data_IF_852004575245
#
_entry.id   IF_852004575245
#
_cell.length_a   1.000
_cell.length_b   1.000
_cell.length_c   1.000
_cell.angle_alpha   90.00
_cell.angle_beta   90.00
_cell.angle_gamma   90.00
#
_symmetry.space_group_name_H-M   'P 1'
#
loop_
_entity.id
_entity.type
_entity.pdbx_description
1 polymer ?
#
# COMPACT_ATOMS: atom_id res chain seq x y z
N UNK A 1 -11.78 -30.87 -5.23
CA UNK A 1 -12.48 -30.01 -6.08
C UNK A 1 -11.36 -28.61 -6.10
N UNK A 2 -11.06 -27.97 -7.23
CA UNK A 2 -9.87 -27.22 -7.01
C UNK A 2 -11.22 -25.54 -6.64
N UNK A 3 -10.75 -25.24 -5.55
CA UNK A 3 -11.42 -24.08 -5.17
C UNK A 3 -11.19 -22.56 -5.82
N UNK A 4 -12.54 -22.39 -6.31
CA UNK A 4 -12.88 -21.48 -7.05
C UNK A 4 -12.38 -19.94 -6.43
N UNK A 5 -11.06 -19.69 -7.01
CA UNK A 5 -10.79 -18.20 -6.52
C UNK A 5 -11.75 -16.96 -6.64
N UNK A 6 -12.37 -16.25 -5.88
CA UNK A 6 -12.90 -15.07 -6.03
C UNK A 6 -12.42 -13.65 -6.26
N UNK A 7 -11.50 -12.84 -7.07
CA UNK A 7 -10.70 -11.78 -7.04
C UNK A 7 -11.29 -11.10 -6.13
N UNK A 8 -12.73 -10.70 -5.99
CA UNK A 8 -13.02 -9.52 -5.38
C UNK A 8 -12.80 -9.70 -3.55
N UNK A 9 -12.63 -10.99 -3.43
CA UNK A 9 -12.68 -11.04 -1.79
C UNK A 9 -11.17 -11.16 -1.41
N UNK A 10 -10.13 -10.73 -2.10
CA UNK A 10 -8.88 -11.50 -1.76
C UNK A 10 -8.47 -9.77 -2.15
N UNK A 11 -7.34 -9.89 -1.32
CA UNK A 11 -6.53 -7.88 -1.47
C UNK A 11 -5.10 -8.77 -1.18
N UNK A 12 -5.01 -8.19 -2.47
CA UNK A 12 -3.12 -8.45 -2.95
C UNK A 12 -2.12 -7.25 -2.90
N UNK A 13 -0.94 -7.84 -2.61
CA UNK A 13 -0.37 -6.57 -2.69
C UNK A 13 1.29 -7.54 -3.31
N UNK A 14 2.08 -6.35 -3.87
CA UNK A 14 3.39 -6.66 -4.50
C UNK A 14 3.85 -5.02 -5.26
N UNK A 15 4.98 -5.42 -5.15
CA UNK A 15 6.12 -4.34 -5.64
C UNK A 15 5.79 -4.35 -7.21
N UNK A 16 5.64 -3.42 -7.52
CA UNK A 16 5.10 -3.28 -8.52
C UNK A 16 6.31 -2.69 -10.13
N UNK A 17 7.74 -2.33 -9.10
CA UNK A 17 8.51 -1.70 -10.15
C UNK A 17 9.54 -2.63 -10.06
N UNK A 18 10.33 -2.88 -11.09
CA UNK A 18 11.75 -3.95 -11.31
C UNK A 18 12.49 -3.85 -9.72
N UNK A 19 12.82 -4.91 -9.16
CA UNK A 19 13.90 -5.00 -8.53
C UNK A 19 15.17 -4.35 -8.43
N UNK A 20 15.60 -3.49 -7.59
CA UNK A 20 16.89 -3.22 -7.85
C UNK A 20 17.52 -1.61 -7.45
N UNK A 21 18.21 -0.87 -7.82
CA UNK A 21 19.13 0.06 -7.51
C UNK A 21 18.09 1.72 -7.98
N UNK A 22 16.75 1.20 -8.59
CA UNK A 22 16.29 2.33 -8.79
C UNK A 22 15.51 3.18 -8.00
N UNK A 23 15.68 4.67 -7.51
CA UNK A 23 15.57 5.67 -7.00
C UNK A 23 14.33 5.81 -6.33
N UNK A 24 13.39 4.84 -6.75
CA UNK A 24 11.55 4.97 -6.50
C UNK A 24 11.39 3.26 -6.80
N UNK A 25 10.85 3.25 -5.58
CA UNK A 25 9.60 1.65 -5.69
C UNK A 25 8.35 1.96 -5.61
N UNK A 26 7.14 1.08 -5.96
CA UNK A 26 6.31 1.61 -6.20
C UNK A 26 5.54 -0.02 -5.45
N UNK A 27 4.60 0.11 -4.13
CA UNK A 27 4.03 -0.90 -3.65
C UNK A 27 2.31 -0.66 -4.07
N UNK A 28 1.83 -1.79 -4.40
CA UNK A 28 0.52 -1.83 -5.19
C UNK A 28 0.14 -2.66 -4.17
N UNK A 29 -1.64 -2.57 -3.47
CA UNK A 29 -2.36 -3.37 -3.22
C UNK A 29 -3.69 -3.35 -3.76
N UNK A 30 -4.45 -4.05 -4.01
CA UNK A 30 -5.21 -4.15 -4.57
C UNK A 30 -6.54 -5.36 -3.85
N UNK A 31 -7.48 -4.46 -3.51
CA UNK A 31 -8.61 -5.19 -3.37
C UNK A 31 -9.39 -4.72 -2.09
N UNK A 32 -10.70 -4.57 -1.63
CA UNK A 32 -11.45 -4.18 -0.82
C UNK A 32 -10.72 -4.05 0.76
N UNK A 33 -9.81 -4.69 1.32
CA UNK A 33 -9.24 -4.12 2.54
C UNK A 33 -7.86 -2.93 2.21
N UNK A 34 -7.64 -2.77 1.17
CA UNK A 34 -6.33 -1.91 0.74
C UNK A 34 -6.69 -0.90 1.47
N UNK A 35 -8.08 0.25 1.66
CA UNK A 35 -7.68 1.06 2.85
C UNK A 35 -7.98 0.90 4.07
N UNK A 36 -8.38 -0.29 4.34
CA UNK A 36 -8.32 -0.78 5.49
C UNK A 36 -6.55 -1.07 5.99
N UNK A 37 -5.77 -1.23 5.05
CA UNK A 37 -4.24 -1.84 5.47
C UNK A 37 -3.99 -0.77 6.05
N UNK A 38 -4.05 0.16 4.88
CA UNK A 38 -2.89 1.75 4.52
C UNK A 38 -3.38 2.36 5.84
N UNK A 39 -4.60 2.25 6.49
CA UNK A 39 -4.76 2.87 7.94
C UNK A 39 -4.40 2.33 8.85
N UNK A 40 -4.06 1.50 8.31
CA UNK A 40 -3.38 0.96 9.98
C UNK A 40 -1.32 0.99 9.98
N UNK A 41 -0.72 1.84 9.15
CA UNK A 41 0.69 1.47 8.42
C UNK A 41 1.15 2.71 8.01
N UNK A 42 0.14 3.69 7.55
CA UNK A 42 0.31 4.86 7.23
C UNK A 42 0.50 6.13 7.94
N UNK A 43 1.10 7.09 8.69
CA UNK A 43 0.56 8.23 8.82
C UNK A 43 0.71 9.56 7.74
N UNK A 44 -0.46 10.28 7.56
CA UNK A 44 -0.07 11.21 6.73
C UNK A 44 0.59 12.35 7.76
N UNK A 45 1.34 13.20 6.71
CA UNK A 45 2.03 14.69 7.61
C UNK A 45 1.18 15.50 7.19
N UNK A 46 0.63 16.41 8.18
CA UNK A 46 -0.20 17.19 7.61
C UNK A 46 -1.53 16.97 8.95
N UNK A 47 -2.52 17.74 8.75
CA UNK A 47 -3.55 17.29 9.11
C UNK A 47 -4.53 16.25 8.32
N UNK A 48 -5.49 15.65 8.83
CA UNK A 48 -6.21 14.62 8.25
C UNK A 48 -6.18 13.54 8.53
N UNK A 49 -7.12 12.59 8.08
CA UNK A 49 -7.12 10.88 8.43
C UNK A 49 -6.94 10.82 7.16
N UNK A 50 -6.22 9.20 7.23
CA UNK A 50 -6.39 8.42 5.81
C UNK A 50 -7.72 8.17 5.16
N UNK A 51 -8.77 7.95 6.37
CA UNK A 51 -9.57 7.91 6.09
C UNK A 51 -10.47 9.11 5.14
N UNK A 52 -9.86 9.85 5.37
CA UNK A 52 -10.37 11.36 4.40
C UNK A 52 -9.61 11.65 3.04
N UNK A 53 -8.35 10.70 2.98
CA UNK A 53 -8.05 11.11 1.60
C UNK A 53 -8.92 11.02 0.18
N UNK A 54 -8.70 12.23 -0.37
CA UNK A 54 -8.94 11.73 -1.97
C UNK A 54 -8.68 10.53 -2.78
N UNK A 55 -9.53 10.26 -3.83
CA UNK A 55 -9.16 9.48 -4.75
C UNK A 55 -8.29 9.78 -5.96
N UNK A 56 -7.45 9.18 -6.25
CA UNK A 56 -6.30 9.81 -7.26
C UNK A 56 -5.45 10.96 -7.02
N UNK A 57 -5.27 11.77 -6.11
CA UNK A 57 -4.00 12.32 -5.44
C UNK A 57 -3.25 11.80 -4.39
N UNK A 58 -2.31 12.53 -4.60
CA UNK A 58 -0.74 12.05 -3.76
C UNK A 58 -0.82 12.36 -2.83
N UNK A 59 -0.56 11.62 -1.05
CA UNK A 59 -0.07 12.51 -0.27
C UNK A 59 0.56 12.12 1.03
N UNK A 60 1.66 13.14 1.14
CA UNK A 60 3.04 12.53 1.76
C UNK A 60 2.88 12.18 2.92
N UNK A 61 3.55 10.96 3.81
CA UNK A 61 3.82 10.83 4.79
C UNK A 61 4.74 9.85 4.84
N UNK A 62 4.12 8.74 6.51
CA UNK A 62 5.68 7.85 6.27
C UNK A 62 4.42 6.29 6.88
N UNK A 63 5.06 5.50 6.40
CA UNK A 63 5.17 3.74 6.86
C UNK A 63 5.72 3.49 8.25
N UNK A 64 5.05 2.96 8.93
CA UNK A 64 5.43 2.81 10.11
C UNK A 64 5.09 1.42 10.50
N UNK A 65 5.54 0.93 11.41
CA UNK A 65 5.13 -0.94 11.92
C UNK A 65 4.29 -0.39 13.41
N UNK A 66 3.07 -0.76 13.47
CA UNK A 66 2.06 -0.06 14.89
C UNK A 66 2.85 -0.88 15.89
N UNK A 67 3.18 -2.58 15.91
CA UNK A 67 3.94 -2.85 16.89
C UNK A 67 5.17 -2.46 17.47
N UNK A 68 6.20 -2.11 17.10
CA UNK A 68 7.69 -1.30 17.37
C UNK A 68 6.82 0.15 17.45
N UNK A 69 6.32 0.42 16.38
CA UNK A 69 6.20 2.00 16.59
C UNK A 69 7.54 2.61 15.36
N UNK A 70 7.98 1.91 14.95
CA UNK A 70 9.39 2.07 13.91
C UNK A 70 8.94 2.65 12.66
N UNK A 71 9.55 3.52 12.45
CA UNK A 71 9.33 4.20 11.00
C UNK A 71 10.37 3.60 9.59
N UNK A 72 9.52 3.00 8.60
CA UNK A 72 10.44 2.06 7.95
C UNK A 72 10.20 3.26 6.78
N UNK A 73 9.88 3.88 6.21
CA UNK A 73 10.19 4.94 5.10
C UNK A 73 9.02 6.41 5.01
N UNK A 74 9.98 7.35 4.85
CA UNK A 74 9.07 8.34 4.12
C UNK A 74 8.46 8.35 2.52
N UNK A 75 7.12 8.68 2.52
CA UNK A 75 6.21 7.58 1.15
C UNK A 75 5.67 8.81 0.86
N UNK A 76 5.14 8.62 -0.75
CA UNK A 76 3.75 9.45 -1.28
C UNK A 76 3.06 8.20 -1.44
N UNK A 77 1.83 8.67 -0.40
CA UNK A 77 0.43 7.19 -1.07
C UNK A 77 -0.35 7.91 -1.77
N UNK A 78 -1.06 7.09 -2.49
CA UNK A 78 -2.18 7.23 -3.12
C UNK A 78 -3.69 6.11 -3.32
N UNK A 79 -4.22 6.82 -3.30
CA UNK A 79 -5.61 5.77 -3.00
C UNK A 79 -6.58 5.66 -4.64
N UNK A 80 -6.75 4.67 -5.50
CA UNK A 80 -7.70 4.56 -6.37
C UNK A 80 -8.86 4.26 -5.89
N UNK A 81 -9.88 4.74 -6.04
CA UNK A 81 -10.94 4.11 -5.83
C UNK A 81 -11.97 3.37 -6.51
N UNK A 82 -12.51 1.94 -6.47
CA UNK A 82 -13.10 1.47 -7.67
C UNK A 82 -14.29 2.35 -8.26
N UNK A 83 -14.53 2.07 -9.48
CA UNK A 83 -13.92 1.05 -10.73
C UNK A 83 -12.47 1.75 -11.11
N UNK A 84 -12.45 3.42 -11.16
CA UNK A 84 -11.34 3.65 -11.27
C UNK A 84 -9.76 3.57 -10.83
N UNK A 85 -9.74 2.91 -11.13
CA UNK A 85 -8.53 2.39 -11.06
C UNK A 85 -7.78 1.66 -11.63
N UNK A 86 -6.43 0.99 -11.32
CA UNK A 86 -5.88 0.32 -12.68
C UNK A 86 -6.09 -1.52 -12.70
N UNK A 87 -7.30 -1.99 -11.16
CA UNK A 87 -7.13 -2.94 -11.52
C UNK A 87 -8.88 -3.30 -11.54
N UNK A 88 -9.88 -1.98 -11.41
CA UNK A 88 -10.99 -1.92 -11.23
C UNK A 88 -11.70 -2.47 -9.75
N UNK A 89 -10.80 -2.83 -8.78
CA UNK A 89 -10.61 -2.26 -7.58
C UNK A 89 -10.00 -1.41 -6.66
N UNK A 90 -10.08 -1.25 -5.11
CA UNK A 90 -9.73 0.10 -4.76
C UNK A 90 -8.60 -1.09 -4.95
N UNK A 91 -7.74 0.51 -5.04
CA UNK A 91 -6.08 0.17 -4.99
C UNK A 91 -5.39 1.31 -4.01
N UNK A 92 -4.48 0.93 -3.42
CA UNK A 92 -3.28 1.51 -2.75
C UNK A 92 -1.82 1.70 -3.35
N UNK A 93 -1.31 2.48 -4.03
CA UNK A 93 -0.12 2.75 -4.05
C UNK A 93 0.70 3.21 -3.03
N UNK A 94 2.06 2.72 -2.77
CA UNK A 94 2.91 3.23 -1.55
C UNK A 94 4.30 3.53 -2.83
N UNK A 95 4.36 4.78 -2.60
CA UNK A 95 6.06 5.29 -3.19
C UNK A 95 6.58 5.44 -2.53
N UNK A 96 8.04 4.46 -2.14
CA UNK A 96 8.72 4.31 -1.24
C UNK A 96 10.02 4.77 -1.86
N UNK A 97 10.53 5.16 -1.11
CA UNK A 97 12.70 4.88 -1.87
C UNK A 97 13.10 3.58 -2.16
N UNK A 98 13.74 3.49 -3.38
CA UNK A 98 13.55 2.21 -3.91
C UNK A 98 15.25 1.28 -3.23
N UNK A 99 15.79 0.54 -4.06
CA UNK A 99 16.58 -0.33 -3.91
C UNK A 99 16.07 -1.82 -3.35
N UNK A 100 16.39 -2.65 -1.69
CA UNK A 100 16.26 -4.09 -2.51
C UNK A 100 15.76 -4.24 -1.00
N UNK A 101 15.69 -3.42 -0.31
CA UNK A 101 15.23 -3.63 1.07
C UNK A 101 14.15 -3.05 1.58
N UNK A 102 14.00 -1.89 1.01
CA UNK A 102 12.82 -0.73 2.12
C UNK A 102 11.88 -1.12 1.57
N UNK A 103 11.80 -1.71 0.00
CA UNK A 103 10.06 -1.92 -0.69
C UNK A 103 9.96 -3.35 -0.07
N UNK A 104 10.76 -4.16 -0.06
CA UNK A 104 10.67 -5.42 1.04
C UNK A 104 10.16 -5.55 2.29
N UNK A 105 10.04 -4.64 3.19
CA UNK A 105 10.25 -4.62 4.37
C UNK A 105 8.63 -3.68 4.47
N UNK A 106 8.54 -3.00 3.56
CA UNK A 106 6.79 -2.26 3.47
C UNK A 106 6.03 -3.34 2.83
N UNK A 107 6.29 -4.37 2.04
CA UNK A 107 5.88 -5.46 1.55
C UNK A 107 5.19 -6.65 2.48
N UNK A 108 5.95 -6.69 3.29
CA UNK A 108 6.42 -7.75 4.36
C UNK A 108 5.52 -7.28 5.76
N UNK A 109 5.09 -5.95 6.02
CA UNK A 109 4.89 -5.39 6.61
C UNK A 109 2.72 -5.61 6.40
N UNK A 110 3.34 -5.01 5.13
CA UNK A 110 1.53 -5.06 4.39
C UNK A 110 0.92 -6.47 4.53
N UNK A 111 2.15 -7.39 4.85
CA UNK A 111 0.90 -8.88 4.32
C UNK A 111 1.06 -9.19 5.89
N UNK A 112 1.55 -8.88 6.97
CA UNK A 112 0.59 -9.06 8.30
C UNK A 112 -0.27 -8.28 8.46
N UNK A 113 -0.48 -7.29 7.73
CA UNK A 113 -1.95 -6.46 7.82
C UNK A 113 -2.92 -7.10 7.29
N UNK A 114 -3.07 -7.55 6.73
CA UNK A 114 -3.94 -8.44 6.20
C UNK A 114 -3.78 -9.05 4.46
N UNK A 115 -2.63 -8.58 3.54
CA UNK A 115 -2.77 -8.33 2.35
C UNK A 115 -2.20 -10.01 2.37
N UNK A 116 -2.52 -10.47 0.44
CA UNK A 116 -1.63 -11.57 -0.01
C UNK A 116 -0.77 -11.86 -0.57
#
# INVERSE_FOLDING_TARGET
MPQVYLPDEDTIAAIATPPGEGGIAIIRISGKKSIQIIERVFKREGKGRVSEMESHRLYLGHIFDPESEKTLDRVLCVFMKSPHSYTGEDVVEIHSHGGYLVPKRILSLIFKHGAR
#
